data_IF_366411966061
#
_entry.id   IF_366411966061
#
_cell.length_a   1.000
_cell.length_b   1.000
_cell.length_c   1.000
_cell.angle_alpha   90.00
_cell.angle_beta   90.00
_cell.angle_gamma   90.00
#
_symmetry.space_group_name_H-M   'P 1'
#
loop_
_entity.id
_entity.type
_entity.pdbx_description
1 polymer ?
#
# COMPACT_ATOMS: atom_id res chain seq x y z
N UNK A 1 16.29 -33.20 -43.67
CA UNK A 1 16.54 -33.98 -42.19
C UNK A 1 17.63 -33.97 -41.65
N UNK A 2 18.62 -33.37 -42.06
CA UNK A 2 19.96 -33.15 -40.85
C UNK A 2 19.84 -31.88 -40.32
N UNK A 3 19.06 -31.12 -41.10
CA UNK A 3 19.07 -29.30 -39.97
C UNK A 3 18.08 -29.48 -38.59
N UNK A 4 17.08 -30.65 -38.52
CA UNK A 4 16.19 -30.75 -37.22
C UNK A 4 16.96 -31.60 -36.43
N UNK A 5 17.81 -32.39 -36.50
CA UNK A 5 18.64 -33.13 -35.87
C UNK A 5 19.50 -32.43 -34.73
N UNK A 6 20.37 -31.21 -35.51
CA UNK A 6 21.34 -30.40 -34.93
C UNK A 6 20.54 -29.20 -34.46
N UNK A 7 19.15 -28.94 -34.44
CA UNK A 7 18.76 -27.95 -33.36
C UNK A 7 17.81 -28.71 -32.53
N UNK A 8 17.75 -29.86 -32.32
CA UNK A 8 17.43 -30.35 -31.54
C UNK A 8 18.23 -30.92 -30.47
N UNK A 9 19.72 -31.00 -30.87
CA UNK A 9 20.61 -31.50 -29.80
C UNK A 9 21.16 -29.89 -29.29
N UNK A 10 20.99 -28.95 -30.02
CA UNK A 10 21.51 -27.42 -29.77
C UNK A 10 20.36 -27.21 -27.92
N UNK A 11 19.06 -27.03 -28.97
CA UNK A 11 18.05 -26.83 -27.62
C UNK A 11 18.16 -28.04 -26.20
N UNK A 12 18.35 -29.37 -26.92
CA UNK A 12 19.25 -30.03 -25.19
C UNK A 12 20.13 -29.71 -24.71
N UNK A 13 21.26 -29.14 -25.34
CA UNK A 13 21.96 -28.74 -24.41
C UNK A 13 22.48 -27.17 -23.79
N UNK A 14 21.43 -26.09 -24.17
CA UNK A 14 20.90 -25.11 -23.68
C UNK A 14 20.21 -25.29 -23.06
N UNK A 15 19.20 -26.43 -23.09
CA UNK A 15 18.12 -26.71 -21.66
C UNK A 15 19.35 -27.47 -20.57
N UNK A 16 20.16 -28.45 -20.45
CA UNK A 16 20.75 -29.33 -19.54
C UNK A 16 21.97 -27.84 -18.69
N UNK A 17 22.29 -27.49 -19.57
CA UNK A 17 23.33 -25.66 -19.34
C UNK A 17 22.44 -25.00 -18.26
N UNK A 18 21.47 -24.60 -18.73
CA UNK A 18 19.84 -24.00 -17.70
C UNK A 18 19.91 -24.34 -16.52
N UNK A 19 19.03 -25.84 -16.54
CA UNK A 19 18.98 -26.48 -15.24
C UNK A 19 20.33 -26.95 -14.44
N UNK A 20 21.42 -27.08 -14.74
CA UNK A 20 22.76 -26.91 -13.86
C UNK A 20 22.88 -25.60 -13.11
N UNK A 21 22.92 -24.14 -13.97
CA UNK A 21 22.62 -23.14 -13.33
C UNK A 21 21.59 -22.85 -12.83
N UNK A 22 20.62 -23.25 -13.18
CA UNK A 22 19.51 -23.00 -11.76
C UNK A 22 19.72 -23.99 -11.00
N UNK A 23 19.94 -25.14 -10.63
CA UNK A 23 20.44 -25.83 -9.56
C UNK A 23 21.54 -25.49 -8.78
N UNK A 24 22.70 -24.89 -9.34
CA UNK A 24 23.72 -24.21 -8.44
C UNK A 24 23.15 -22.92 -8.24
N UNK A 25 22.61 -22.15 -8.44
CA UNK A 25 21.66 -20.66 -8.01
C UNK A 25 21.34 -21.20 -6.69
N UNK A 26 20.06 -22.20 -6.67
CA UNK A 26 18.95 -22.89 -6.21
C UNK A 26 19.68 -22.77 -4.75
N UNK A 27 20.91 -23.65 -5.08
CA UNK A 27 21.94 -24.22 -3.66
C UNK A 27 22.85 -22.87 -3.13
N UNK A 28 22.77 -22.04 -3.84
CA UNK A 28 23.69 -20.87 -3.23
C UNK A 28 22.32 -20.31 -2.43
N UNK A 29 21.24 -19.76 -3.09
CA UNK A 29 20.38 -19.32 -2.15
C UNK A 29 19.52 -19.79 -1.08
N UNK A 30 20.13 -21.39 -0.95
CA UNK A 30 19.56 -21.77 0.16
C UNK A 30 20.92 -21.41 1.30
N UNK A 31 21.61 -21.38 0.97
CA UNK A 31 22.94 -21.26 1.71
C UNK A 31 22.97 -19.65 2.47
N UNK A 32 22.84 -19.08 1.48
CA UNK A 32 22.50 -17.40 1.80
C UNK A 32 21.04 -17.27 3.05
N UNK A 33 20.37 -18.16 2.80
CA UNK A 33 19.22 -18.40 3.27
C UNK A 33 19.20 -18.44 4.96
N UNK A 34 20.08 -19.31 4.99
CA UNK A 34 20.40 -19.85 6.74
C UNK A 34 21.76 -18.81 7.21
N UNK A 35 22.20 -18.58 6.25
CA UNK A 35 23.09 -17.01 6.80
C UNK A 35 22.42 -16.19 6.93
N UNK A 36 21.48 -15.54 6.28
CA UNK A 36 20.25 -14.21 6.71
C UNK A 36 19.31 -15.11 8.42
N UNK A 37 19.19 -15.95 8.08
CA UNK A 37 18.80 -16.35 8.97
C UNK A 37 19.60 -15.97 10.70
N UNK A 38 20.65 -16.67 10.72
CA UNK A 38 20.91 -16.27 11.62
C UNK A 38 21.94 -15.28 11.97
N UNK A 39 22.39 -14.47 10.94
CA UNK A 39 22.17 -12.76 11.18
C UNK A 39 21.42 -12.05 11.70
N UNK A 40 20.07 -12.36 11.30
CA UNK A 40 18.83 -12.12 12.53
C UNK A 40 18.30 -12.49 13.27
N UNK A 41 18.86 -13.60 13.55
CA UNK A 41 18.91 -13.80 15.15
C UNK A 41 19.77 -13.65 15.98
N UNK A 42 21.24 -13.08 15.52
CA UNK A 42 22.05 -12.19 16.15
C UNK A 42 21.77 -10.85 16.41
N UNK A 43 21.01 -10.53 15.37
CA UNK A 43 20.39 -8.99 15.84
C UNK A 43 19.08 -8.56 16.80
N UNK A 44 18.67 -9.99 16.19
CA UNK A 44 17.42 -10.00 17.68
C UNK A 44 18.06 -10.20 19.19
N UNK A 45 19.09 -11.22 18.99
CA UNK A 45 19.34 -11.22 20.54
C UNK A 45 20.47 -9.70 20.93
N UNK A 46 21.24 -9.13 19.95
CA UNK A 46 21.97 -7.67 20.40
C UNK A 46 20.75 -6.67 20.93
N UNK A 47 19.73 -6.74 20.27
CA UNK A 47 18.88 -5.43 20.73
C UNK A 47 17.63 -6.26 21.61
N UNK A 48 17.86 -7.21 21.82
CA UNK A 48 16.69 -7.20 23.05
C UNK A 48 16.82 -6.54 24.35
N UNK A 49 15.91 -6.24 24.81
CA UNK A 49 14.28 -7.06 24.67
C UNK A 49 13.20 -6.09 23.65
N UNK A 50 13.80 -5.26 22.84
CA UNK A 50 13.52 -4.78 21.77
C UNK A 50 12.46 -5.41 20.56
N UNK A 51 11.04 -5.72 20.68
CA UNK A 51 10.44 -6.55 19.35
C UNK A 51 11.31 -5.99 18.13
N UNK A 52 11.65 -7.03 16.94
CA UNK A 52 11.77 -6.78 15.63
C UNK A 52 10.54 -7.13 14.91
N UNK A 53 10.04 -6.09 14.00
CA UNK A 53 8.78 -7.03 13.13
C UNK A 53 9.13 -7.60 12.05
N UNK A 54 8.84 -8.97 12.04
CA UNK A 54 9.24 -9.56 10.34
C UNK A 54 8.40 -9.08 9.10
N UNK A 55 9.24 -9.40 8.26
CA UNK A 55 8.50 -9.21 6.89
C UNK A 55 7.39 -10.12 6.31
N UNK A 56 6.52 -9.62 5.86
CA UNK A 56 5.60 -10.22 5.47
C UNK A 56 5.32 -12.03 5.35
N UNK A 57 4.81 -12.85 6.06
CA UNK A 57 5.04 -14.43 5.70
C UNK A 57 3.88 -14.79 5.84
N UNK A 58 2.67 -13.85 5.05
CA UNK A 58 1.21 -14.73 5.37
C UNK A 58 0.39 -15.39 6.38
N UNK A 59 1.31 -14.56 7.76
CA UNK A 59 0.89 -14.46 9.40
C UNK A 59 0.05 -13.43 9.17
N UNK A 60 -0.85 -13.21 10.21
CA UNK A 60 -1.45 -12.13 11.06
C UNK A 60 -0.33 -11.12 11.54
N UNK A 61 -0.17 -9.68 10.67
CA UNK A 61 0.44 -8.97 10.92
C UNK A 61 -0.11 -7.53 11.78
N UNK A 62 0.19 -7.02 13.07
CA UNK A 62 -0.59 -5.36 13.68
C UNK A 62 0.60 -4.72 13.25
N UNK A 63 0.27 -4.03 13.23
CA UNK A 63 1.15 -2.56 12.67
C UNK A 63 -0.17 -1.55 13.49
N UNK A 64 0.22 -0.65 14.29
CA UNK A 64 -0.32 0.33 14.88
C UNK A 64 0.83 1.79 14.98
N UNK A 65 -0.04 3.21 14.89
CA UNK A 65 0.22 4.36 14.80
C UNK A 65 -0.78 5.32 14.94
N UNK A 66 -0.37 6.82 14.72
CA UNK A 66 -1.75 7.71 14.54
C UNK A 66 -1.87 7.99 13.60
N UNK A 67 -2.93 8.87 12.97
CA UNK A 67 -3.15 9.83 12.15
C UNK A 67 -2.40 11.03 12.29
N UNK A 68 -1.52 11.08 11.69
CA UNK A 68 -0.34 12.56 12.06
C UNK A 68 -0.11 13.34 10.59
N UNK A 69 0.03 14.40 10.33
CA UNK A 69 0.69 15.13 9.63
C UNK A 69 2.31 15.11 9.89
N UNK A 70 2.96 16.02 8.87
CA UNK A 70 4.73 15.60 8.70
C UNK A 70 5.27 16.58 8.12
N UNK A 71 6.23 17.64 8.49
CA UNK A 71 7.62 18.47 7.57
C UNK A 71 8.21 17.63 7.14
N UNK A 72 8.32 17.44 5.86
CA UNK A 72 9.51 16.52 4.77
C UNK A 72 11.12 17.23 5.05
N UNK A 73 10.91 18.85 4.97
CA UNK A 73 11.61 19.64 5.16
C UNK A 73 11.63 21.26 5.54
N UNK A 74 12.39 21.73 5.72
CA UNK A 74 12.28 23.45 6.07
C UNK A 74 11.28 24.10 5.43
N UNK A 75 9.95 24.81 5.62
CA UNK A 75 8.95 25.36 5.04
C UNK A 75 7.80 24.53 4.25
N UNK A 76 7.98 23.75 4.59
CA UNK A 76 6.78 22.38 3.95
C UNK A 76 5.98 21.78 4.98
N UNK A 77 4.91 21.58 5.00
CA UNK A 77 4.32 21.15 6.00
C UNK A 77 3.17 20.11 5.21
N UNK A 78 2.73 19.32 4.98
CA UNK A 78 1.90 17.84 4.53
C UNK A 78 0.85 17.81 5.44
N UNK A 79 -0.47 17.84 5.24
CA UNK A 79 -1.56 17.32 6.34
C UNK A 79 -2.20 15.82 6.22
N UNK A 80 -2.25 15.39 7.40
CA UNK A 80 -2.79 14.25 7.44
C UNK A 80 -3.59 14.04 6.55
N UNK A 81 -4.26 14.30 5.28
CA UNK A 81 -5.72 13.94 4.49
C UNK A 81 -5.19 14.69 3.27
N UNK A 82 -6.13 14.40 2.09
CA UNK A 82 -5.92 15.25 1.69
C UNK A 82 -7.46 14.88 0.65
N UNK A 83 -7.97 15.36 -0.02
CA UNK A 83 -9.50 15.67 -0.68
C UNK A 83 -9.81 15.04 -1.51
N UNK A 84 -11.27 14.95 -2.40
CA UNK A 84 -11.40 15.03 -3.97
C UNK A 84 -11.00 16.01 -4.59
N UNK A 85 -10.69 17.36 -4.24
CA UNK A 85 -10.05 18.29 -5.22
C UNK A 85 -9.17 18.24 -5.45
N UNK A 86 -7.76 17.17 -4.78
CA UNK A 86 -6.66 16.83 -4.85
C UNK A 86 -6.95 15.96 -6.20
N UNK A 87 -7.58 14.80 -6.71
CA UNK A 87 -8.59 14.19 -7.47
C UNK A 87 -8.86 14.89 -8.66
N UNK A 88 -9.19 16.28 -8.91
CA UNK A 88 -9.84 17.23 -9.55
C UNK A 88 -8.48 17.69 -10.16
N UNK A 89 -7.55 18.05 -9.16
CA UNK A 89 -6.15 19.05 -9.43
C UNK A 89 -5.40 18.22 -10.50
N UNK A 90 -5.44 16.67 -10.51
CA UNK A 90 -4.61 15.92 -11.09
C UNK A 90 -4.78 15.57 -12.23
N UNK A 91 -6.05 15.77 -12.61
CA UNK A 91 -6.86 15.51 -13.71
C UNK A 91 -5.99 15.68 -14.77
N UNK A 92 -5.63 14.58 -16.15
CA UNK A 92 -4.71 14.80 -17.58
C UNK A 92 -5.66 13.82 -18.04
N UNK A 93 -6.50 14.65 -19.24
CA UNK A 93 -7.37 13.10 -19.83
C UNK A 93 -6.47 13.22 -21.24
N UNK A 94 -5.56 13.28 -21.25
CA UNK A 94 -4.36 12.70 -21.71
C UNK A 94 -3.78 11.43 -21.55
N UNK A 95 -3.76 10.91 -20.47
CA UNK A 95 -3.32 9.93 -19.58
C UNK A 95 -4.45 8.68 -18.95
N UNK A 96 -4.82 7.92 -19.31
CA UNK A 96 -5.61 7.07 -18.87
C UNK A 96 -5.44 7.09 -17.39
N UNK A 97 -4.59 7.18 -16.86
CA UNK A 97 -4.28 6.92 -15.36
C UNK A 97 -4.77 8.29 -14.29
N UNK A 98 -5.20 9.40 -14.99
CA UNK A 98 -5.18 10.20 -14.70
C UNK A 98 -6.64 10.86 -15.30
N UNK A 99 -7.53 10.30 -15.73
CA UNK A 99 -8.97 10.33 -16.05
C UNK A 99 -9.77 10.55 -15.05
N UNK A 100 -10.82 11.08 -14.53
CA UNK A 100 -11.66 11.55 -13.88
C UNK A 100 -12.66 11.13 -14.61
N UNK A 101 -13.66 10.22 -14.08
CA UNK A 101 -15.15 9.90 -14.66
C UNK A 101 -15.96 11.39 -14.69
N UNK A 102 -16.79 11.47 -15.74
CA UNK A 102 -17.45 13.04 -15.53
C UNK A 102 -18.86 12.91 -15.02
N UNK A 103 -19.37 11.79 -14.02
CA UNK A 103 -20.38 11.85 -12.97
C UNK A 103 -19.56 12.56 -11.78
N UNK A 104 -18.34 11.94 -11.59
CA UNK A 104 -17.74 12.21 -10.47
C UNK A 104 -17.31 13.77 -10.38
N UNK A 105 -17.26 14.14 -11.31
CA UNK A 105 -16.28 15.61 -12.00
C UNK A 105 -17.95 16.28 -11.35
N UNK A 106 -19.18 15.93 -11.70
CA UNK A 106 -20.28 16.50 -11.46
C UNK A 106 -20.60 16.39 -10.25
N UNK A 107 -21.05 15.47 -9.63
CA UNK A 107 -20.80 15.25 -7.86
C UNK A 107 -20.26 16.39 -7.23
N UNK A 108 -18.26 16.39 -7.72
CA UNK A 108 -18.12 16.95 -6.73
C UNK A 108 -18.31 18.89 -7.46
N UNK A 109 -19.02 19.19 -8.39
CA UNK A 109 -18.99 20.55 -8.78
C UNK A 109 -20.55 20.61 -8.35
N UNK A 110 -21.13 19.86 -8.07
CA UNK A 110 -22.49 20.04 -7.22
C UNK A 110 -22.23 19.77 -5.72
N UNK A 111 -21.42 19.51 -5.64
CA UNK A 111 -20.73 19.17 -3.91
C UNK A 111 -21.34 17.93 -3.17
N UNK A 112 -22.23 17.21 -4.11
CA UNK A 112 -23.12 16.38 -3.71
C UNK A 112 -22.20 15.05 -3.38
N UNK A 113 -21.76 15.63 -1.74
CA UNK A 113 -20.94 14.59 -0.94
C UNK A 113 -21.76 13.90 0.26
N UNK A 114 -23.08 14.12 0.09
CA UNK A 114 -24.55 13.32 0.98
C UNK A 114 -23.60 13.41 2.83
N UNK A 115 -23.64 12.14 3.42
CA UNK A 115 -22.91 12.24 4.63
C UNK A 115 -21.31 11.90 4.50
N UNK A 116 -21.10 11.69 3.75
CA UNK A 116 -19.54 11.31 3.77
C UNK A 116 -18.87 12.64 3.96
N UNK A 117 -18.95 13.54 3.21
CA UNK A 117 -18.32 14.96 3.62
C UNK A 117 -17.49 15.16 4.98
N UNK A 118 -16.20 15.68 5.30
CA UNK A 118 -16.18 16.16 6.28
C UNK A 118 -17.02 17.70 7.10
N UNK A 119 -16.68 17.90 8.34
CA UNK A 119 -17.98 19.16 8.53
C UNK A 119 -17.82 20.10 8.00
N UNK A 120 -16.31 20.71 7.67
CA UNK A 120 -16.10 21.86 6.86
C UNK A 120 -16.37 21.83 5.49
N UNK A 121 -16.98 20.42 4.88
CA UNK A 121 -18.20 20.28 3.76
C UNK A 121 -16.88 19.90 2.44
N UNK A 122 -15.95 19.16 3.00
CA UNK A 122 -14.69 18.47 2.27
C UNK A 122 -15.43 17.33 1.74
N UNK A 123 -15.05 16.47 1.13
CA UNK A 123 -14.83 15.52 0.10
C UNK A 123 -12.99 14.83 1.07
N UNK A 124 -13.46 13.70 1.62
CA UNK A 124 -12.03 13.31 2.38
C UNK A 124 -11.45 12.65 1.29
N UNK A 125 -10.15 12.00 0.74
CA UNK A 125 -9.74 11.16 0.02
C UNK A 125 -9.18 10.14 0.47
N UNK A 126 -7.76 10.43 1.22
CA UNK A 126 -6.68 9.84 2.00
C UNK A 126 -6.49 10.45 3.03
N UNK A 127 -5.45 9.55 3.88
CA UNK A 127 -5.55 10.54 5.21
C UNK A 127 -4.04 9.50 5.67
N UNK A 128 -2.77 10.04 6.59
CA UNK A 128 -1.48 9.70 6.86
C UNK A 128 -1.80 9.24 8.07
N UNK A 129 -1.20 7.83 8.07
CA UNK A 129 -0.58 7.66 9.58
C UNK A 129 0.58 7.01 9.87
N UNK A 130 1.41 7.01 11.33
CA UNK A 130 2.45 6.80 11.53
C UNK A 130 2.75 5.31 11.75
N UNK A 131 1.70 4.36 10.92
CA UNK A 131 2.16 3.16 10.99
C UNK A 131 3.31 2.56 10.06
N UNK A 132 3.93 1.92 10.62
CA UNK A 132 5.54 1.00 9.80
C UNK A 132 4.08 0.36 9.10
N UNK A 133 5.02 -0.35 7.86
CA UNK A 133 3.87 -0.90 7.08
C UNK A 133 5.21 -1.26 5.92
N UNK A 134 4.89 -2.42 5.48
CA UNK A 134 6.10 -3.11 3.93
C UNK A 134 5.19 -4.43 3.20
N UNK A 135 5.50 -4.61 2.28
CA UNK A 135 4.72 -5.13 1.36
C UNK A 135 4.14 -6.53 1.83
N UNK A 136 2.50 -6.56 1.32
CA UNK A 136 2.29 -6.95 2.05
C UNK A 136 0.38 -6.35 2.59
N UNK A 137 0.95 -5.45 3.00
CA UNK A 137 0.09 -4.71 4.08
C UNK A 137 -1.07 -3.52 3.24
N UNK A 138 -0.95 -3.88 1.83
CA UNK A 138 -1.71 -3.45 0.15
C UNK A 138 -3.16 -3.74 0.54
N UNK A 139 -3.97 -3.20 0.71
CA UNK A 139 -5.82 -3.42 0.92
C UNK A 139 -5.74 -4.02 2.55
N UNK A 140 -5.26 -3.78 3.25
CA UNK A 140 -5.23 -4.16 4.66
C UNK A 140 -6.46 -2.70 5.42
N UNK A 141 -7.39 -3.72 6.35
CA UNK A 141 -8.18 -2.46 7.03
C UNK A 141 -7.92 -1.78 8.07
N UNK A 142 -7.66 -0.55 7.80
CA UNK A 142 -7.12 0.56 8.66
C UNK A 142 -8.37 0.81 9.85
N UNK A 143 -7.77 0.13 10.95
CA UNK A 143 -9.31 0.26 12.27
C UNK A 143 -8.61 1.04 13.74
N UNK A 144 -9.58 2.23 13.72
CA UNK A 144 -9.78 2.56 14.78
C UNK A 144 -9.39 2.21 16.51
N UNK A 145 -9.19 3.13 17.57
CA UNK A 145 -9.44 2.19 19.05
C UNK A 145 -10.57 1.73 19.35
N UNK A 146 -11.81 1.97 18.87
CA UNK A 146 -12.81 1.45 19.11
C UNK A 146 -13.28 0.30 17.81
N UNK A 147 -12.03 -0.05 17.09
CA UNK A 147 -12.77 -1.45 16.25
C UNK A 147 -13.53 -0.90 14.92
N UNK A 148 -13.20 0.24 14.60
CA UNK A 148 -14.37 0.46 13.66
C UNK A 148 -13.59 1.10 12.47
N UNK A 149 -13.75 0.61 11.07
CA UNK A 149 -12.87 0.85 9.76
C UNK A 149 -12.91 1.72 9.46
N UNK A 150 -11.86 2.74 9.16
CA UNK A 150 -11.52 3.79 9.20
C UNK A 150 -11.54 4.21 7.95
N UNK A 151 -10.49 3.19 7.38
CA UNK A 151 -9.69 3.14 5.77
C UNK A 151 -9.23 1.56 5.21
N UNK A 152 -8.55 2.11 4.27
CA UNK A 152 -8.25 1.06 3.32
C UNK A 152 -6.51 1.29 3.04
N UNK A 153 -5.40 0.55 3.68
CA UNK A 153 -3.78 0.61 3.48
C UNK A 153 -3.62 0.57 2.24
N UNK A 154 -2.93 1.54 1.76
CA UNK A 154 -2.62 0.73 0.10
C UNK A 154 -1.16 1.00 -0.09
N UNK A 155 -0.20 2.31 0.54
CA UNK A 155 1.18 2.80 0.40
C UNK A 155 1.75 3.13 0.91
N UNK A 156 3.05 3.65 1.11
CA UNK A 156 3.70 4.32 1.94
C UNK A 156 3.98 5.76 1.37
N UNK A 157 4.51 6.96 1.72
CA UNK A 157 4.96 8.26 1.50
C UNK A 157 6.06 8.10 1.05
N UNK A 158 6.84 8.87 0.15
CA UNK A 158 7.84 9.26 -0.80
C UNK A 158 9.20 8.53 0.64
N UNK A 159 9.06 9.23 1.71
CA UNK A 159 9.78 8.93 2.59
C UNK A 159 10.29 7.88 3.34
N UNK A 160 8.92 7.11 3.44
CA UNK A 160 9.17 5.70 3.60
C UNK A 160 9.51 4.60 2.49
N UNK A 161 10.19 5.00 1.68
CA UNK A 161 10.95 4.02 0.61
C UNK A 161 12.60 3.18 1.19
N UNK A 162 12.85 4.07 2.28
CA UNK A 162 13.83 3.39 3.04
C UNK A 162 13.23 3.06 4.39
N UNK A 163 12.24 2.24 4.44
CA UNK A 163 11.56 2.09 6.36
C UNK A 163 11.65 1.06 6.45
N UNK A 164 12.02 0.03 5.23
CA UNK A 164 13.16 -1.84 5.71
C UNK A 164 13.75 -1.72 6.06
N UNK A 165 14.60 -0.23 6.04
CA UNK A 165 16.05 -0.33 6.66
C UNK A 165 16.04 -0.15 7.75
N UNK A 166 15.19 1.29 7.90
CA UNK A 166 15.49 2.53 9.37
C UNK A 166 14.26 3.04 9.35
N UNK A 167 13.12 3.04 10.38
CA UNK A 167 12.07 3.15 10.26
C UNK A 167 11.93 4.87 10.39
N UNK A 168 11.89 6.02 9.86
CA UNK A 168 11.99 7.28 11.03
C UNK A 168 10.04 7.82 11.09
N UNK A 169 9.78 7.65 12.31
CA UNK A 169 8.14 7.97 12.78
C UNK A 169 8.24 9.87 12.82
N UNK A 170 9.18 10.60 12.09
CA UNK A 170 9.19 11.63 11.93
C UNK A 170 7.90 12.12 10.50
N UNK A 171 9.35 11.28 9.32
CA UNK A 171 9.18 11.24 8.11
C UNK A 171 7.95 10.52 7.28
N UNK A 172 7.93 9.82 8.21
CA UNK A 172 7.35 8.07 7.20
C UNK A 172 6.44 7.90 7.52
N UNK A 173 5.14 7.87 7.05
CA UNK A 173 3.77 7.94 6.27
C UNK A 173 3.44 6.50 5.71
N UNK A 174 2.70 5.86 6.12
CA UNK A 174 1.09 5.03 5.52
C UNK A 174 0.34 5.46 5.04
N UNK A 175 0.01 5.27 3.91
CA UNK A 175 -1.22 6.31 3.42
C UNK A 175 -2.59 5.01 3.18
N UNK A 176 -3.71 5.51 3.28
CA UNK A 176 -4.50 5.01 3.91
C UNK A 176 -5.75 6.16 2.91
N UNK A 177 -6.69 5.27 1.59
CA UNK A 177 -7.94 5.51 1.59
C UNK A 177 -9.00 5.92 3.05
N UNK A 178 -9.39 6.90 2.56
CA UNK A 178 -10.54 6.91 3.94
C UNK A 178 -11.78 6.23 3.49
N UNK A 179 -12.42 5.87 4.92
CA UNK A 179 -13.45 4.85 4.25
C UNK A 179 -15.03 5.70 4.03
N UNK A 180 -14.79 6.92 4.15
CA UNK A 180 -15.93 8.01 3.59
C UNK A 180 -15.99 8.00 2.28
N UNK A 181 -14.61 8.10 1.65
CA UNK A 181 -14.86 8.06 0.04
C UNK A 181 -15.06 6.68 -0.44
N UNK A 182 -14.41 5.46 -0.05
CA UNK A 182 -15.09 4.22 -0.43
C UNK A 182 -16.35 4.14 -0.71
N UNK A 183 -17.02 4.59 0.65
CA UNK A 183 -18.37 4.50 0.47
C UNK A 183 -19.27 5.66 -0.26
N UNK A 184 -18.80 7.15 -0.58
CA UNK A 184 -19.29 7.62 -1.28
C UNK A 184 -19.20 7.94 -2.68
N UNK A 185 -18.12 6.29 -2.73
CA UNK A 185 -17.64 5.81 -4.41
C UNK A 185 -18.90 4.73 -4.67
N UNK A 186 -19.06 3.97 -3.79
CA UNK A 186 -20.33 2.84 -4.10
C UNK A 186 -21.76 3.49 -4.08
N UNK A 187 -21.74 4.73 -3.19
CA UNK A 187 -23.25 5.54 -3.25
C UNK A 187 -23.69 5.75 -4.43
N UNK A 188 -22.30 7.30 -4.37
CA UNK A 188 -22.88 8.34 -5.00
C UNK A 188 -23.00 7.79 -6.54
N UNK A 189 -21.41 7.53 -6.81
CA UNK A 189 -20.54 6.93 -8.06
C UNK A 189 -20.96 5.47 -8.96
N UNK A 190 -21.10 4.50 -7.76
CA UNK A 190 -21.98 3.30 -8.27
C UNK A 190 -23.23 2.96 -8.13
N UNK A 191 -23.96 4.38 -7.27
CA UNK A 191 -25.43 4.15 -7.44
C UNK A 191 -25.53 2.71 -6.56
N UNK A 192 -24.94 2.33 -5.50
CA UNK A 192 -25.45 0.87 -5.49
C UNK A 192 -25.60 0.91 -3.49
N UNK A 193 -25.98 1.93 -3.01
CA UNK A 193 -26.63 2.82 -1.90
C UNK A 193 -27.08 1.49 -1.29
N UNK A 194 -28.11 0.38 -1.79
CA UNK A 194 -28.48 -0.96 -1.07
C UNK A 194 -27.31 -1.59 -0.60
N UNK A 195 -25.84 -1.38 -0.65
CA UNK A 195 -24.88 -2.23 0.08
C UNK A 195 -24.55 -1.18 1.30
N UNK A 196 -24.67 -0.54 1.26
CA UNK A 196 -24.11 0.74 2.34
C UNK A 196 -25.63 0.28 3.48
N UNK A 197 -27.14 0.53 3.11
CA UNK A 197 -28.03 -0.26 3.88
C UNK A 197 -27.96 -1.38 4.67
N UNK A 198 -27.17 -2.63 4.37
CA UNK A 198 -26.30 -3.61 5.23
C UNK A 198 -25.21 -2.70 6.12
N UNK A 199 -25.03 -1.81 5.86
CA UNK A 199 -23.70 -1.95 6.56
C UNK A 199 -24.16 -0.88 7.92
N UNK A 200 -23.64 -1.26 9.23
CA UNK A 200 -23.69 -0.57 10.46
C UNK A 200 -22.49 0.82 10.50
N UNK A 201 -23.31 1.66 9.88
CA UNK A 201 -22.19 3.44 9.79
C UNK A 201 -22.56 3.76 11.26
N UNK A 202 -21.09 3.72 11.16
CA UNK A 202 -20.78 5.08 13.02
C UNK A 202 -20.63 6.71 12.23
N UNK A 203 -21.04 7.34 13.44
CA UNK A 203 -20.69 8.80 12.64
C UNK A 203 -20.12 9.76 14.08
#
# INVERSE_FOLDING_TARGET
>A
YEMSASLVGSEMCIRDRGDKLVKELSTALNGLELLHKTYVRGLCEMYSPEPKAPDANFTIRLTYGNVKSYNPKDGIHYKYYTTLKGVMEKEDPTNPEFVVPATLKELYTAKDFGRYALPNGEMPACFLTTNDITGGNSGSPVINGSGELIGTAFDGNWESLSGDINFDNNLQRCIAVDIRYVLFIIDKLGGCGHLIDEMTIVE
#
